data_IF_379398994168
#
_entry.id   IF_379398994168
#
_cell.length_a   1.000
_cell.length_b   1.000
_cell.length_c   1.000
_cell.angle_alpha   90.00
_cell.angle_beta   90.00
_cell.angle_gamma   90.00
#
_symmetry.space_group_name_H-M   'P 1'
#
loop_
_entity.id
_entity.type
_entity.pdbx_description
1 polymer ?
#
# COMPACT_ATOMS: atom_id res chain seq x y z
N UNK A 1 -18.13 -11.91 56.34
CA UNK A 1 -18.30 -10.95 55.31
C UNK A 1 -18.04 -11.50 54.02
N UNK A 2 -18.99 -10.85 52.95
CA UNK A 2 -18.73 -11.09 51.37
C UNK A 2 -19.30 -11.84 51.07
N UNK A 3 -20.73 -12.14 50.42
CA UNK A 3 -21.32 -12.56 49.48
C UNK A 3 -22.45 -12.23 49.57
N UNK A 4 -22.88 -11.12 48.57
CA UNK A 4 -24.15 -9.96 48.18
C UNK A 4 -24.09 -9.18 46.92
N UNK A 5 -22.95 -9.10 46.35
CA UNK A 5 -22.80 -7.63 45.38
C UNK A 5 -22.80 -8.57 44.04
N UNK A 6 -22.32 -9.91 43.95
CA UNK A 6 -22.79 -10.41 42.15
C UNK A 6 -24.46 -10.35 42.37
N UNK A 7 -25.21 -10.68 42.69
CA UNK A 7 -26.37 -11.26 42.21
C UNK A 7 -27.14 -9.60 41.81
N UNK A 8 -26.68 -8.58 41.80
CA UNK A 8 -27.47 -7.46 41.64
C UNK A 8 -26.34 -6.63 40.54
N UNK A 9 -25.61 -7.16 39.87
CA UNK A 9 -24.69 -6.98 39.00
C UNK A 9 -25.21 -7.57 37.53
N UNK A 10 -25.69 -8.90 38.00
CA UNK A 10 -26.18 -10.10 36.62
C UNK A 10 -27.43 -9.19 36.04
N UNK A 11 -28.59 -8.36 36.42
CA UNK A 11 -29.58 -7.50 35.57
C UNK A 11 -29.33 -6.25 35.15
N UNK A 12 -28.61 -5.91 35.55
CA UNK A 12 -27.86 -4.42 35.54
C UNK A 12 -27.33 -4.52 34.07
N UNK A 13 -26.31 -5.82 34.06
CA UNK A 13 -25.40 -6.01 33.11
C UNK A 13 -26.43 -6.48 31.58
N UNK A 14 -27.64 -7.45 32.22
CA UNK A 14 -28.28 -7.76 30.93
C UNK A 14 -29.09 -6.43 30.20
N UNK A 15 -29.50 -5.62 31.46
CA UNK A 15 -30.39 -4.36 30.61
C UNK A 15 -29.27 -3.39 29.82
N UNK A 16 -28.19 -3.12 30.29
CA UNK A 16 -27.39 -2.59 29.86
C UNK A 16 -26.81 -3.50 28.26
N UNK A 17 -26.77 -4.48 28.28
CA UNK A 17 -26.29 -5.54 26.96
C UNK A 17 -27.45 -5.16 26.14
N UNK A 18 -28.52 -4.74 26.80
CA UNK A 18 -30.06 -5.03 25.43
C UNK A 18 -30.17 -3.74 25.22
N UNK A 19 -29.90 -2.67 26.17
CA UNK A 19 -29.71 -1.10 25.00
C UNK A 19 -28.59 -0.75 24.45
N UNK A 20 -26.83 -1.78 24.44
CA UNK A 20 -25.93 -1.38 23.49
C UNK A 20 -26.68 -2.33 22.45
N UNK A 21 -27.19 -3.33 22.52
CA UNK A 21 -27.80 -3.77 20.92
C UNK A 21 -28.58 -3.52 20.24
N UNK A 22 -29.59 -2.77 21.10
CA UNK A 22 -30.27 -1.74 20.10
C UNK A 22 -29.87 -0.81 19.57
N UNK A 23 -29.07 -0.13 20.35
CA UNK A 23 -28.11 1.08 19.71
C UNK A 23 -27.52 0.73 18.83
N UNK A 24 -26.88 0.02 18.41
CA UNK A 24 -26.32 -0.74 17.40
C UNK A 24 -27.18 -1.13 16.51
N UNK A 25 -28.19 -1.72 16.65
CA UNK A 25 -29.03 -2.02 15.87
C UNK A 25 -29.52 -0.37 15.00
N UNK A 26 -29.98 0.46 15.74
CA UNK A 26 -30.38 1.14 15.05
C UNK A 26 -29.65 2.72 14.55
N UNK A 27 -28.20 2.07 15.20
CA UNK A 27 -26.94 3.22 14.37
C UNK A 27 -26.84 2.10 12.91
N UNK A 28 -26.37 0.90 13.10
CA UNK A 28 -26.38 0.49 11.04
C UNK A 28 -27.48 0.94 10.34
N UNK A 29 -29.19 0.57 11.03
CA UNK A 29 -30.09 0.96 10.22
C UNK A 29 -30.41 2.51 10.02
N UNK A 30 -29.51 3.22 10.49
CA UNK A 30 -29.45 4.78 10.13
C UNK A 30 -28.30 4.98 9.21
N UNK A 31 -27.50 4.23 9.16
CA UNK A 31 -26.22 4.62 7.33
C UNK A 31 -27.49 4.16 6.38
N UNK A 32 -27.68 4.83 5.86
CA UNK A 32 -28.24 4.41 4.06
C UNK A 32 -27.30 3.78 3.33
N UNK A 33 -27.81 2.94 2.36
CA UNK A 33 -26.24 2.45 1.47
C UNK A 33 -25.41 3.78 0.83
N UNK A 34 -24.57 3.17 -0.01
CA UNK A 34 -23.69 4.01 -0.35
C UNK A 34 -24.18 4.75 -1.55
N UNK A 35 -24.95 4.24 -2.49
CA UNK A 35 -25.73 4.58 -3.36
C UNK A 35 -26.55 5.23 -3.17
N UNK A 36 -27.64 4.94 -1.99
CA UNK A 36 -28.63 5.81 -1.83
C UNK A 36 -28.27 6.93 -1.67
N UNK A 37 -27.36 7.03 -0.52
CA UNK A 37 -26.33 8.53 0.18
C UNK A 37 -26.09 9.76 -1.45
N UNK A 38 -25.45 8.93 -2.34
CA UNK A 38 -25.34 9.72 -3.42
C UNK A 38 -25.79 9.93 -4.56
N UNK A 39 -27.13 9.28 -4.44
CA UNK A 39 -28.58 9.95 -5.36
C UNK A 39 -28.77 11.61 -4.59
N UNK A 40 -28.55 11.59 -3.63
CA UNK A 40 -28.52 13.51 -3.53
C UNK A 40 -27.62 14.31 -3.43
N UNK A 41 -26.70 13.71 -3.73
CA UNK A 41 -25.94 14.44 -4.97
C UNK A 41 -25.79 14.94 -6.54
N UNK A 42 -26.62 13.95 -6.91
CA UNK A 42 -26.95 14.03 -8.44
C UNK A 42 -27.76 15.43 -8.93
N UNK A 43 -28.52 15.67 -7.66
CA UNK A 43 -29.33 16.74 -8.26
C UNK A 43 -28.47 18.18 -7.68
N UNK A 44 -27.32 18.21 -6.86
CA UNK A 44 -26.26 19.12 -6.36
C UNK A 44 -25.96 20.29 -7.38
N UNK A 45 -26.53 21.53 -7.53
CA UNK A 45 -26.25 22.52 -8.55
C UNK A 45 -24.60 22.60 -8.20
N UNK A 46 -23.98 22.36 -7.16
CA UNK A 46 -22.26 22.54 -7.14
C UNK A 46 -21.97 21.56 -6.33
N UNK A 47 -21.49 20.33 -6.93
CA UNK A 47 -20.95 19.16 -6.23
C UNK A 47 -19.66 19.14 -5.83
N UNK A 48 -18.91 20.65 -6.52
CA UNK A 48 -17.80 20.63 -6.10
C UNK A 48 -18.20 22.36 -5.07
N UNK A 49 -18.35 22.11 -4.05
CA UNK A 49 -18.00 23.16 -3.16
C UNK A 49 -16.54 23.35 -2.70
N UNK A 50 -15.65 24.33 -2.72
CA UNK A 50 -14.54 24.42 -1.47
C UNK A 50 -15.23 23.97 -0.32
N UNK A 51 -14.26 23.06 -0.09
CA UNK A 51 -15.17 22.43 1.79
C UNK A 51 -15.37 23.58 2.26
N UNK A 52 -17.08 23.56 3.01
CA UNK A 52 -17.42 24.37 4.39
C UNK A 52 -15.79 24.21 5.33
N UNK A 53 -16.16 25.17 5.78
CA UNK A 53 -15.11 25.37 6.88
C UNK A 53 -15.54 24.84 8.17
N UNK A 54 -16.46 23.55 8.51
CA UNK A 54 -17.26 23.18 9.52
C UNK A 54 -16.48 22.36 10.30
N UNK A 55 -16.59 22.37 11.45
CA UNK A 55 -15.74 22.00 12.70
C UNK A 55 -16.67 20.63 13.07
N UNK A 56 -15.34 20.08 13.10
CA UNK A 56 -14.36 19.52 12.63
C UNK A 56 -14.43 19.10 11.05
N UNK A 57 -13.23 19.55 10.69
CA UNK A 57 -12.84 19.47 8.85
C UNK A 57 -12.83 17.69 8.85
N UNK A 58 -13.12 17.77 7.43
CA UNK A 58 -13.58 16.22 6.87
C UNK A 58 -12.33 15.73 6.87
N UNK A 59 -11.06 16.07 6.43
CA UNK A 59 -9.90 15.77 5.98
C UNK A 59 -8.83 17.05 6.78
N UNK A 60 -7.87 16.55 7.20
CA UNK A 60 -6.34 17.24 7.71
C UNK A 60 -5.27 17.10 7.75
N UNK A 61 -4.61 17.75 6.87
CA UNK A 61 -2.97 17.55 6.69
C UNK A 61 -2.12 17.16 8.19
N UNK A 62 -2.16 15.55 8.39
CA UNK A 62 -1.42 16.06 9.79
C UNK A 62 -0.02 15.77 9.55
N UNK A 63 0.60 14.92 8.48
CA UNK A 63 2.27 15.70 8.81
C UNK A 63 2.42 15.50 7.26
N UNK A 64 3.54 16.67 6.67
CA UNK A 64 4.29 16.56 5.90
C UNK A 64 5.34 16.32 5.52
N UNK A 65 6.00 14.94 4.68
CA UNK A 65 7.32 14.38 4.96
C UNK A 65 8.25 14.65 3.79
N UNK A 66 9.43 15.21 3.81
CA UNK A 66 10.36 15.57 2.78
C UNK A 66 10.96 14.37 2.13
N UNK A 67 11.21 14.24 1.28
CA UNK A 67 11.79 12.89 0.31
C UNK A 67 13.35 12.71 0.99
N UNK A 68 13.83 11.43 1.28
CA UNK A 68 14.93 11.04 1.14
C UNK A 68 16.12 12.26 0.48
N UNK A 69 17.16 12.57 1.10
CA UNK A 69 18.19 13.42 0.31
C UNK A 69 19.03 12.57 -0.65
N UNK A 70 19.04 11.44 -0.85
CA UNK A 70 19.74 10.42 -2.04
C UNK A 70 18.95 10.18 -3.36
N UNK A 71 17.65 10.38 -2.62
CA UNK A 71 16.62 10.45 -4.36
C UNK A 71 16.62 11.45 -4.53
N UNK A 72 16.63 12.69 -3.81
CA UNK A 72 16.89 14.14 -4.93
C UNK A 72 18.37 14.46 -5.29
N UNK A 73 19.29 13.68 -4.72
CA UNK A 73 20.73 13.70 -5.07
C UNK A 73 20.66 13.03 -6.63
N UNK A 74 19.89 12.00 -6.22
CA UNK A 74 19.99 10.79 -8.10
C UNK A 74 19.22 11.76 -8.64
N UNK A 75 17.80 12.61 -8.73
CA UNK A 75 17.07 12.55 -9.69
C UNK A 75 17.40 14.04 -9.86
N UNK A 76 18.54 15.07 -9.38
CA UNK A 76 19.02 16.51 -9.72
C UNK A 76 20.19 15.98 -10.70
N UNK A 77 21.00 14.85 -10.34
CA UNK A 77 22.17 14.18 -11.20
C UNK A 77 21.54 14.08 -12.80
N UNK A 78 20.28 13.84 -12.88
CA UNK A 78 19.87 12.90 -14.30
C UNK A 78 19.15 14.36 -14.73
N UNK A 79 19.78 15.40 -14.66
CA UNK A 79 19.38 16.80 -14.90
C UNK A 79 17.83 17.11 -15.41
N UNK A 80 16.54 16.07 -14.81
CA UNK A 80 15.82 15.68 -14.71
C UNK A 80 15.06 15.19 -16.10
N UNK A 81 16.26 14.75 -17.28
CA UNK A 81 15.97 14.46 -18.03
C UNK A 81 15.75 13.19 -18.28
N UNK A 82 15.79 12.17 -17.32
CA UNK A 82 15.53 10.72 -16.93
C UNK A 82 14.16 10.19 -16.97
N UNK A 83 13.79 9.53 -16.48
CA UNK A 83 12.38 9.04 -16.36
C UNK A 83 12.27 8.83 -15.02
N UNK A 84 10.91 9.16 -14.51
CA UNK A 84 11.28 9.40 -12.75
C UNK A 84 9.37 9.00 -12.74
N UNK A 85 9.45 7.88 -11.61
CA UNK A 85 8.13 7.35 -10.95
C UNK A 85 7.99 7.57 -9.28
N UNK A 86 6.83 7.65 -9.18
CA UNK A 86 6.89 7.64 -7.22
C UNK A 86 5.22 6.99 -7.31
N UNK A 87 5.94 6.65 -6.08
CA UNK A 87 4.17 5.87 -5.41
C UNK A 87 4.17 5.32 -4.02
N UNK A 88 3.33 4.94 -3.88
CA UNK A 88 2.87 4.23 -2.36
C UNK A 88 2.51 2.78 -1.76
N UNK A 89 3.32 1.98 -1.52
CA UNK A 89 2.74 0.63 -0.79
C UNK A 89 2.25 0.73 0.62
N UNK A 90 1.01 1.18 0.47
CA UNK A 90 0.07 0.94 1.92
C UNK A 90 -0.01 0.11 2.98
N UNK A 91 -0.18 -1.28 1.84
CA UNK A 91 0.32 -2.81 2.85
C UNK A 91 1.17 -2.85 3.43
N UNK A 92 2.47 -2.22 3.15
CA UNK A 92 3.79 -2.55 3.80
C UNK A 92 4.07 -1.09 4.44
N UNK A 93 3.39 -0.08 4.46
CA UNK A 93 3.98 0.90 4.67
C UNK A 93 4.94 2.14 3.75
N UNK A 94 5.32 1.93 3.13
CA UNK A 94 6.95 1.77 2.11
C UNK A 94 6.12 3.12 1.04
N UNK A 95 7.11 4.20 1.11
CA UNK A 95 6.72 4.93 -0.39
C UNK A 95 8.22 4.51 -0.93
N UNK A 96 7.83 4.45 -2.50
CA UNK A 96 9.41 4.53 -3.54
C UNK A 96 9.16 5.33 -4.72
N UNK A 97 10.46 5.46 -5.25
CA UNK A 97 10.63 6.23 -6.26
C UNK A 97 12.01 5.16 -7.24
N UNK A 98 11.16 5.93 -8.26
CA UNK A 98 12.22 5.36 -9.78
C UNK A 98 13.20 6.34 -10.03
N UNK A 99 14.68 6.47 -10.26
CA UNK A 99 15.19 7.13 -11.49
C UNK A 99 15.90 6.56 -12.34
N UNK A 100 15.26 6.62 -13.64
CA UNK A 100 16.17 5.55 -14.48
C UNK A 100 15.77 4.11 -13.85
N UNK A 101 17.40 3.82 -13.95
CA UNK A 101 17.17 2.41 -13.36
C UNK A 101 17.41 2.31 -11.95
N UNK A 102 17.64 3.32 -10.94
CA UNK A 102 17.63 2.99 -9.80
C UNK A 102 16.21 3.36 -9.14
N UNK A 103 15.89 2.35 -8.39
CA UNK A 103 14.49 2.03 -7.57
C UNK A 103 15.51 2.46 -6.04
N UNK A 104 14.48 3.53 -5.32
CA UNK A 104 14.32 3.73 -4.15
C UNK A 104 12.99 3.40 -3.40
N UNK A 105 13.30 3.05 -2.01
CA UNK A 105 12.07 2.49 -1.33
C UNK A 105 12.78 2.91 0.01
N UNK A 106 11.63 3.44 0.84
CA UNK A 106 11.88 3.84 2.42
C UNK A 106 10.31 3.41 3.26
N UNK A 107 10.59 4.06 4.63
CA UNK A 107 9.46 3.98 5.50
C UNK A 107 8.63 5.14 5.68
N UNK A 108 7.40 5.41 5.06
CA UNK A 108 6.48 6.55 5.36
C UNK A 108 6.04 7.02 6.70
N UNK A 109 6.18 5.77 7.74
CA UNK A 109 5.28 5.65 8.68
C UNK A 109 6.25 6.29 9.74
N UNK A 110 7.68 5.37 9.40
CA UNK A 110 8.10 5.98 10.82
C UNK A 110 9.43 6.26 9.73
N UNK A 111 10.24 7.70 9.93
CA UNK A 111 11.17 7.89 9.23
C UNK A 111 12.66 7.25 10.17
N UNK A 112 13.20 6.63 9.88
CA UNK A 112 14.11 5.51 10.09
C UNK A 112 16.07 5.93 9.47
N UNK A 113 15.32 7.12 8.76
CA UNK A 113 16.84 7.64 8.01
C UNK A 113 17.68 6.10 6.97
N UNK A 114 16.49 5.82 6.71
CA UNK A 114 17.00 4.59 6.25
C UNK A 114 16.33 5.03 4.32
N UNK A 115 16.99 5.16 3.56
CA UNK A 115 16.26 5.01 2.21
C UNK A 115 17.34 3.62 1.11
N UNK A 116 16.61 3.06 0.65
CA UNK A 116 17.53 1.85 0.19
C UNK A 116 17.18 1.61 -1.07
N UNK A 117 18.08 1.83 -1.80
CA UNK A 117 18.17 1.89 -2.93
C UNK A 117 18.73 0.69 -4.14
N UNK A 118 18.42 0.42 -4.93
CA UNK A 118 18.29 -1.10 -5.59
C UNK A 118 18.93 -0.20 -7.56
N UNK A 119 20.03 -0.79 -7.69
CA UNK A 119 20.58 -0.33 -8.99
C UNK A 119 19.41 -1.23 -9.73
N UNK A 120 19.11 -1.39 -10.68
CA UNK A 120 18.45 -2.76 -11.81
C UNK A 120 19.45 -2.00 -12.90
N UNK A 121 19.68 -3.32 -14.11
CA UNK A 121 20.64 -3.11 -15.05
C UNK A 121 20.49 -2.17 -15.90
N UNK A 122 20.86 -2.27 -17.22
CA UNK A 122 21.31 -0.99 -17.66
C UNK A 122 20.24 -0.27 -17.69
N UNK A 123 18.89 -0.67 -17.83
CA UNK A 123 17.79 -0.05 -18.41
C UNK A 123 16.66 0.43 -17.83
N UNK A 124 15.87 1.85 -18.10
CA UNK A 124 15.31 2.05 -17.38
C UNK A 124 14.12 1.65 -16.71
N UNK A 125 13.72 1.86 -15.74
CA UNK A 125 12.48 1.42 -14.85
C UNK A 125 11.29 1.92 -15.16
N UNK A 126 10.02 1.63 -16.28
CA UNK A 126 9.38 1.53 -16.69
C UNK A 126 7.67 1.14 -15.94
N UNK A 127 7.71 0.57 -14.79
CA UNK A 127 6.65 0.25 -14.16
C UNK A 127 7.37 -0.44 -12.47
N UNK A 128 6.28 -0.38 -11.81
CA UNK A 128 6.60 -0.89 -10.27
C UNK A 128 5.38 -1.06 -9.91
N UNK A 129 5.51 -2.49 -9.33
CA UNK A 129 3.95 -3.28 -8.55
C UNK A 129 4.57 -3.87 -7.18
N UNK A 130 2.88 -4.36 -6.48
CA UNK A 130 3.21 -4.54 -5.31
C UNK A 130 2.61 -5.84 -5.32
N UNK A 131 2.81 -7.23 -5.37
CA UNK A 131 1.64 -8.26 -5.65
C UNK A 131 1.69 -9.32 -4.70
N UNK A 132 0.96 -9.72 -3.89
CA UNK A 132 0.65 -10.91 -3.05
C UNK A 132 1.53 -11.96 -3.31
N UNK A 133 2.24 -12.49 -2.60
CA UNK A 133 2.57 -14.26 -3.19
C UNK A 133 1.44 -14.77 -2.63
N UNK A 134 1.80 -15.85 -3.38
CA UNK A 134 0.56 -17.34 -3.67
C UNK A 134 1.31 -17.97 -2.57
N UNK A 135 0.08 -18.48 -2.27
CA UNK A 135 -0.08 -19.61 -0.95
C UNK A 135 0.92 -20.94 -1.77
N UNK A 136 1.77 -21.36 -0.46
CA UNK A 136 2.38 -22.73 -1.31
C UNK A 136 3.33 -22.60 -2.35
N UNK A 137 3.67 -21.65 -2.78
CA UNK A 137 5.08 -21.14 -3.65
C UNK A 137 6.10 -20.93 -3.15
N UNK A 138 6.25 -19.74 -2.22
CA UNK A 138 7.05 -18.99 -1.67
C UNK A 138 6.88 -19.55 0.06
N UNK A 139 8.52 -19.65 0.71
CA UNK A 139 8.49 -19.60 2.10
C UNK A 139 7.32 -18.60 3.02
N UNK A 140 7.11 -19.18 3.76
CA UNK A 140 5.75 -18.17 4.51
C UNK A 140 6.54 -17.31 5.50
N UNK A 141 7.25 -16.93 5.08
CA UNK A 141 8.12 -15.31 5.60
C UNK A 141 7.83 -14.24 4.26
N UNK A 142 7.65 -14.72 3.38
CA UNK A 142 7.72 -14.49 2.02
C UNK A 142 5.74 -13.73 1.43
N UNK A 143 5.44 -12.97 1.72
CA UNK A 143 4.39 -12.32 2.29
C UNK A 143 3.77 -11.56 0.36
N UNK A 144 4.54 -10.53 0.01
CA UNK A 144 4.95 -9.69 -1.10
C UNK A 144 5.80 -9.90 -2.01
N UNK A 145 5.44 -9.57 -3.02
CA UNK A 145 6.45 -9.61 -4.32
C UNK A 145 6.75 -8.24 -5.27
N UNK A 146 7.58 -7.79 -5.34
CA UNK A 146 7.95 -6.19 -5.90
C UNK A 146 8.42 -6.72 -7.42
N UNK A 147 7.60 -6.43 -8.45
CA UNK A 147 7.72 -6.26 -9.67
C UNK A 147 8.31 -5.25 -10.33
N UNK A 148 9.21 -4.96 -11.01
CA UNK A 148 9.95 -4.30 -11.65
C UNK A 148 10.06 -4.59 -13.22
N UNK A 149 9.83 -3.55 -14.25
CA UNK A 149 9.73 -3.67 -15.82
C UNK A 149 10.36 -2.94 -16.04
N UNK A 150 11.61 -2.90 -17.04
CA UNK A 150 12.17 -2.05 -17.51
C UNK A 150 12.09 -2.02 -19.32
N UNK A 151 11.82 -1.70 -20.11
CA UNK A 151 11.49 -1.70 -21.66
C UNK A 151 13.21 -2.47 -22.11
N UNK A 152 12.65 -3.89 -22.21
CA UNK A 152 13.98 -4.42 -23.01
C UNK A 152 13.58 -4.87 -24.57
N UNK A 153 14.43 -4.31 -25.21
CA UNK A 153 14.35 -5.07 -26.80
C UNK A 153 14.66 -5.82 -26.92
N UNK A 154 13.63 -6.94 -27.00
CA UNK A 154 14.14 -8.51 -27.21
C UNK A 154 13.21 -8.79 -28.97
N UNK A 155 14.49 -8.86 -29.49
CA UNK A 155 14.45 -9.43 -30.83
C UNK A 155 13.67 -10.89 -31.26
N UNK A 156 13.19 -11.38 -29.81
CA UNK A 156 12.27 -12.43 -29.88
C UNK A 156 11.64 -12.65 -28.28
N UNK A 157 10.23 -13.04 -28.57
CA UNK A 157 8.86 -12.59 -27.78
C UNK A 157 9.18 -13.21 -26.32
N UNK A 158 10.02 -12.56 -25.41
CA UNK A 158 10.29 -13.26 -24.01
C UNK A 158 10.20 -11.76 -23.34
N UNK A 159 8.97 -11.35 -22.43
CA UNK A 159 9.58 -10.29 -22.10
C UNK A 159 10.31 -10.08 -20.43
N UNK A 160 11.30 -9.66 -20.50
CA UNK A 160 11.59 -10.03 -18.87
C UNK A 160 11.00 -8.83 -18.06
N UNK A 161 10.28 -10.02 -16.75
CA UNK A 161 10.09 -8.82 -16.00
C UNK A 161 10.90 -9.43 -14.42
N UNK A 162 11.90 -8.29 -13.88
CA UNK A 162 12.30 -8.71 -13.07
C UNK A 162 11.61 -8.42 -11.40
N UNK A 163 11.33 -9.57 -10.80
CA UNK A 163 10.35 -9.67 -9.90
C UNK A 163 11.36 -9.96 -8.71
N UNK A 164 11.41 -8.50 -7.55
CA UNK A 164 12.88 -8.73 -6.37
C UNK A 164 11.59 -9.02 -4.94
N UNK A 165 12.10 -10.45 -4.54
CA UNK A 165 11.16 -10.93 -3.33
C UNK A 165 11.03 -9.76 -2.01
N UNK A 166 10.32 -9.53 -1.82
CA UNK A 166 9.94 -8.88 -0.29
C UNK A 166 9.66 -9.32 0.84
N UNK A 167 10.50 -9.32 1.81
CA UNK A 167 10.27 -10.32 3.40
C UNK A 167 9.76 -8.91 4.02
N UNK A 168 9.34 -9.53 5.00
CA UNK A 168 8.89 -8.09 6.32
C UNK A 168 10.15 -7.55 7.20
N UNK A 169 11.27 -8.28 7.06
CA UNK A 169 12.64 -8.07 8.07
C UNK A 169 13.71 -7.81 6.79
N UNK A 170 13.89 -6.59 6.30
CA UNK A 170 15.55 -5.58 5.86
C UNK A 170 16.09 -6.61 5.14
N UNK A 171 15.82 -7.75 4.31
CA UNK A 171 16.90 -8.49 3.87
C UNK A 171 15.95 -8.97 2.16
N UNK A 172 16.33 -8.25 1.14
CA UNK A 172 16.07 -8.20 -0.05
C UNK A 172 16.58 -9.41 -0.83
N UNK A 173 15.73 -10.89 -0.70
CA UNK A 173 16.90 -11.52 -1.53
C UNK A 173 16.02 -11.92 -3.26
N UNK A 174 17.31 -11.41 -4.43
CA UNK A 174 16.89 -11.73 -5.58
C UNK A 174 16.33 -13.44 -5.72
N UNK A 175 15.00 -13.16 -6.10
CA UNK A 175 14.12 -14.72 -5.96
C UNK A 175 14.28 -15.64 -7.60
N UNK A 176 15.05 -14.60 -8.50
CA UNK A 176 14.97 -14.64 -9.89
C UNK A 176 14.16 -14.09 -11.00
N UNK A 177 14.26 -14.60 -12.12
CA UNK A 177 14.01 -13.85 -12.97
C UNK A 177 12.76 -14.86 -13.59
N UNK A 178 11.33 -13.92 -13.75
CA UNK A 178 10.08 -14.62 -14.14
C UNK A 178 9.43 -14.14 -15.25
N UNK A 179 9.33 -15.02 -16.09
CA UNK A 179 8.82 -14.83 -18.14
C UNK A 179 7.37 -14.78 -17.45
N UNK A 180 6.65 -13.87 -18.18
CA UNK A 180 4.78 -14.02 -18.27
C UNK A 180 5.11 -14.25 -20.24
N UNK A 181 4.43 -15.15 -20.05
CA UNK A 181 3.68 -15.32 -21.02
C UNK A 181 1.84 -16.23 -21.34
N UNK A 182 0.95 -15.59 -21.87
CA UNK A 182 -0.37 -15.37 -21.83
C UNK A 182 -1.07 -15.43 -20.10
N UNK A 183 -0.65 -14.42 -19.49
CA UNK A 183 -1.47 -14.57 -18.16
C UNK A 183 -0.57 -15.70 -17.08
N UNK A 184 0.23 -16.00 -17.64
CA UNK A 184 0.90 -17.14 -16.47
C UNK A 184 2.82 -16.31 -16.22
N UNK A 185 3.14 -16.52 -14.84
CA UNK A 185 4.47 -16.21 -14.83
C UNK A 185 5.04 -17.78 -14.55
N UNK A 186 5.75 -17.78 -15.33
CA UNK A 186 7.02 -19.16 -15.31
C UNK A 186 8.09 -18.39 -14.62
N UNK A 187 8.51 -18.76 -12.91
CA UNK A 187 9.32 -18.87 -12.21
C UNK A 187 10.82 -20.00 -12.48
N UNK A 188 11.62 -19.10 -13.64
CA UNK A 188 13.04 -19.91 -13.88
C UNK A 188 13.70 -19.24 -12.40
N UNK A 189 13.69 -20.77 -11.38
CA UNK A 189 14.63 -20.43 -10.39
C UNK A 189 15.87 -20.56 -10.84
N UNK A 190 16.40 -19.42 -10.92
CA UNK A 190 18.04 -19.25 -11.17
C UNK A 190 18.35 -20.30 -9.79
N UNK A 191 19.14 -21.94 -9.91
CA UNK A 191 19.42 -22.29 -8.62
C UNK A 191 21.05 -21.58 -9.10
N UNK A 192 21.12 -21.50 -7.64
CA UNK A 192 22.60 -20.96 -7.11
C UNK A 192 24.01 -22.16 -7.45
#
# INVERSE_FOLDING_TARGET
MAWGEDEAIGPDVASAGLHVTERIGRDAAAQPDLEEALEASRYASHPYSSHPKEWPPLVEVAETRQLPPMLIERYNAAAGEGTALCGIFSDIHRAWATVDNSFFIWRFDKWDGQCQEHNVDEQAICAVGLARAKPGIFIEAIQYLLVLATPVEANHIEWPCLEFVLNHLTEYQIAGCYFCKDSKCWMSIMKA
#
